data_IF_501515524849
#
_entry.id   IF_501515524849
#
_cell.length_a   1.000
_cell.length_b   1.000
_cell.length_c   1.000
_cell.angle_alpha   90.00
_cell.angle_beta   90.00
_cell.angle_gamma   90.00
#
_symmetry.space_group_name_H-M   'P 1'
#
loop_
_entity.id
_entity.type
_entity.pdbx_description
1 polymer ?
#
# COMPACT_ATOMS: atom_id res chain seq x y z
N UNK A 1 -12.19 -43.51 28.39
CA UNK A 1 -12.56 -42.11 27.71
C UNK A 1 -11.60 -42.01 26.93
N UNK A 2 -11.77 -42.89 25.89
CA UNK A 2 -10.30 -42.74 24.80
C UNK A 2 -11.25 -42.23 23.55
N UNK A 3 -12.35 -42.81 23.24
CA UNK A 3 -13.11 -42.72 22.07
C UNK A 3 -13.43 -41.44 21.63
N UNK A 4 -13.48 -39.82 22.35
CA UNK A 4 -13.46 -38.96 22.09
C UNK A 4 -12.27 -37.93 22.14
N UNK A 5 -10.82 -38.58 22.06
CA UNK A 5 -9.98 -37.57 21.74
C UNK A 5 -9.15 -37.30 20.24
N UNK A 6 -9.62 -38.48 19.28
CA UNK A 6 -9.42 -38.20 18.23
C UNK A 6 -10.34 -37.34 17.58
N UNK A 7 -11.68 -37.29 17.85
CA UNK A 7 -12.44 -36.37 17.16
C UNK A 7 -12.00 -34.60 17.79
N UNK A 8 -11.55 -34.61 18.93
CA UNK A 8 -10.97 -33.49 19.54
C UNK A 8 -10.02 -32.86 18.92
N UNK A 9 -8.54 -34.01 18.54
CA UNK A 9 -7.54 -33.61 17.81
C UNK A 9 -7.83 -33.18 16.42
N UNK A 10 -8.56 -33.70 15.73
CA UNK A 10 -8.99 -33.22 14.09
C UNK A 10 -9.62 -31.98 14.29
N UNK A 11 -10.47 -31.31 15.59
CA UNK A 11 -11.28 -30.31 16.18
C UNK A 11 -10.15 -29.37 16.21
N UNK A 12 -9.11 -29.62 16.58
CA UNK A 12 -7.96 -28.47 17.51
C UNK A 12 -7.25 -28.10 16.09
N UNK A 13 -6.80 -29.46 15.25
CA UNK A 13 -6.09 -29.02 14.00
C UNK A 13 -6.73 -28.09 12.60
N UNK A 14 -8.30 -28.12 12.55
CA UNK A 14 -9.40 -28.02 11.92
C UNK A 14 -8.82 -25.84 12.30
N UNK A 15 -8.96 -26.02 13.88
CA UNK A 15 -8.76 -24.75 14.53
C UNK A 15 -7.64 -23.70 14.01
N UNK A 16 -5.91 -24.56 13.94
CA UNK A 16 -5.50 -24.09 13.81
C UNK A 16 -4.89 -23.52 12.05
N UNK A 17 -6.03 -24.48 11.12
CA UNK A 17 -6.06 -24.03 9.88
C UNK A 17 -6.78 -22.61 9.36
N UNK A 18 -7.90 -22.41 10.70
CA UNK A 18 -8.27 -20.96 10.72
C UNK A 18 -7.59 -20.35 10.96
N UNK A 19 -6.34 -19.63 10.51
CA UNK A 19 -5.12 -18.70 10.25
C UNK A 19 -6.31 -17.04 9.65
N UNK A 20 -6.93 -16.61 10.95
CA UNK A 20 -7.02 -15.24 10.50
C UNK A 20 -5.94 -14.24 10.06
N UNK A 21 -6.34 -14.09 8.81
CA UNK A 21 -5.64 -13.39 8.49
C UNK A 21 -6.36 -11.88 8.19
N UNK A 22 -5.61 -10.77 9.76
CA UNK A 22 -6.08 -9.52 9.91
C UNK A 22 -4.99 -9.16 8.72
N UNK A 23 -5.59 -8.96 7.84
CA UNK A 23 -5.61 -8.19 6.06
C UNK A 23 -5.85 -6.64 6.75
N UNK A 24 -4.91 -5.75 7.50
CA UNK A 24 -5.09 -4.58 6.80
C UNK A 24 -4.55 -3.95 6.11
N UNK A 25 -5.57 -4.34 4.91
CA UNK A 25 -5.44 -3.98 3.70
C UNK A 25 -5.54 -2.75 3.08
N UNK A 26 -4.48 -2.81 2.31
CA UNK A 26 -4.30 -1.12 1.45
C UNK A 26 -5.05 -1.43 0.15
N UNK A 27 -5.39 -0.66 -0.33
CA UNK A 27 -6.59 -0.68 -1.99
C UNK A 27 -6.05 0.37 -2.52
N UNK A 28 -5.64 0.04 -3.46
CA UNK A 28 -4.85 1.05 -4.96
C UNK A 28 -5.66 0.87 -5.86
N UNK A 29 -6.03 2.09 -6.13
CA UNK A 29 -6.98 2.25 -8.07
C UNK A 29 -5.96 3.45 -8.51
N UNK A 30 -5.89 3.27 -9.58
CA UNK A 30 -6.26 2.25 -10.39
C UNK A 30 -5.16 1.49 -10.61
N UNK A 31 -5.15 0.01 -10.62
CA UNK A 31 -3.78 -0.48 -10.55
C UNK A 31 -2.76 -1.06 -11.84
N UNK A 32 -3.45 -0.37 -12.84
CA UNK A 32 -2.89 0.26 -13.83
C UNK A 32 -3.77 0.98 -15.04
N UNK A 33 -3.05 1.77 -15.73
CA UNK A 33 -3.44 3.14 -16.68
C UNK A 33 -2.45 3.28 -17.74
N UNK A 34 -2.94 3.96 -18.49
CA UNK A 34 -2.39 3.96 -19.77
C UNK A 34 -2.79 5.80 -19.69
N UNK A 35 -1.23 6.81 -20.47
CA UNK A 35 -2.41 7.93 -19.88
C UNK A 35 -1.24 8.64 -21.13
N UNK A 36 -1.64 9.80 -22.03
CA UNK A 36 -1.51 10.10 -23.11
C UNK A 36 -0.81 11.01 -23.11
N UNK A 37 0.52 11.97 -23.10
CA UNK A 37 1.42 13.01 -22.60
C UNK A 37 0.43 13.83 -22.86
N UNK A 38 1.07 14.82 -21.51
CA UNK A 38 0.22 15.82 -21.39
C UNK A 38 -1.16 15.77 -20.55
N UNK A 39 -1.42 14.95 -20.62
CA UNK A 39 -2.81 14.66 -19.93
C UNK A 39 -2.47 14.22 -18.20
N UNK A 40 -3.22 14.46 -17.47
CA UNK A 40 -3.38 14.43 -15.90
C UNK A 40 -3.42 13.31 -15.54
N UNK A 41 -2.74 12.58 -14.60
CA UNK A 41 -3.44 11.25 -13.98
C UNK A 41 -3.69 11.12 -12.17
N UNK A 42 -4.45 10.88 -11.65
CA UNK A 42 -4.46 10.44 -10.09
C UNK A 42 -4.37 8.76 -9.63
N UNK A 43 -3.86 8.52 -8.74
CA UNK A 43 -3.76 6.97 -8.10
C UNK A 43 -4.30 7.57 -6.73
N UNK A 44 -5.49 6.21 -5.92
CA UNK A 44 -6.02 6.36 -5.07
C UNK A 44 -5.70 5.47 -4.13
N UNK A 45 -5.14 5.62 -2.42
CA UNK A 45 -4.85 4.80 -1.76
C UNK A 45 -6.02 5.18 -0.79
N UNK A 46 -6.53 3.46 -0.43
CA UNK A 46 -7.44 3.41 0.60
C UNK A 46 -6.76 2.50 1.71
N UNK A 47 -6.90 3.35 3.22
CA UNK A 47 -5.81 2.63 3.94
C UNK A 47 -6.84 2.44 5.54
N UNK A 48 -6.91 2.01 6.72
CA UNK A 48 -7.77 1.83 8.09
C UNK A 48 -7.15 3.01 8.61
N UNK A 49 -8.19 3.47 8.69
CA UNK A 49 -8.21 4.96 9.31
C UNK A 49 -7.88 5.02 10.69
N UNK A 50 -8.30 3.95 11.39
CA UNK A 50 -8.33 3.91 13.12
C UNK A 50 -6.64 3.72 13.53
N UNK A 51 -5.60 3.63 12.77
CA UNK A 51 -4.31 3.39 13.54
C UNK A 51 -3.00 4.27 12.32
N UNK A 52 -3.31 5.86 11.77
CA UNK A 52 -2.98 6.11 10.85
C UNK A 52 -1.75 7.09 11.47
N UNK A 53 -0.11 6.75 11.29
CA UNK A 53 0.69 7.47 11.71
C UNK A 53 1.30 8.62 10.47
N UNK A 54 1.74 7.67 9.75
CA UNK A 54 2.20 8.16 8.06
C UNK A 54 1.67 7.54 7.06
N UNK A 55 1.78 8.24 5.82
CA UNK A 55 1.30 7.41 4.55
C UNK A 55 2.71 8.25 3.51
N UNK A 56 3.06 6.93 3.22
CA UNK A 56 4.24 6.92 2.32
C UNK A 56 3.82 6.52 0.85
N UNK A 57 4.17 7.33 -0.40
CA UNK A 57 4.34 7.11 -1.54
C UNK A 57 5.64 6.85 -2.18
N UNK A 58 5.76 5.68 -2.74
CA UNK A 58 7.19 5.57 -3.44
C UNK A 58 6.64 5.37 -5.15
N UNK A 59 7.74 5.14 -6.12
CA UNK A 59 8.48 5.57 -7.02
C UNK A 59 8.84 3.82 -7.33
N UNK A 60 8.43 3.40 -8.14
CA UNK A 60 9.68 2.00 -8.71
C UNK A 60 9.46 1.91 -10.16
N UNK A 61 11.07 1.34 -10.60
CA UNK A 61 10.89 0.59 -11.87
C UNK A 61 11.43 -0.34 -11.78
N UNK A 62 11.51 -1.09 -13.09
CA UNK A 62 12.24 -2.36 -13.10
C UNK A 62 13.86 -1.99 -12.81
N UNK A 63 14.36 -3.22 -12.09
CA UNK A 63 15.65 -3.03 -11.72
C UNK A 63 16.30 -2.02 -11.07
N UNK A 64 15.73 -1.46 -10.65
CA UNK A 64 15.64 -0.13 -9.11
C UNK A 64 15.17 -0.43 -8.24
N UNK A 65 15.95 0.35 -7.17
CA UNK A 65 15.18 -0.06 -5.50
C UNK A 65 14.23 1.52 -5.18
N UNK A 66 12.84 0.86 -5.20
CA UNK A 66 12.01 2.09 -4.48
C UNK A 66 12.26 3.49 -3.97
N UNK A 67 12.17 4.64 -4.88
CA UNK A 67 12.38 6.00 -4.53
C UNK A 67 11.18 6.67 -3.53
N UNK A 68 11.34 7.05 -2.67
CA UNK A 68 10.39 7.67 -1.68
C UNK A 68 9.75 8.94 -2.82
N UNK A 69 8.77 9.19 -2.80
CA UNK A 69 8.13 10.39 -3.44
C UNK A 69 7.69 11.23 -2.04
N UNK A 70 6.53 10.52 -1.50
CA UNK A 70 6.62 11.76 -0.58
C UNK A 70 6.38 10.91 0.89
N UNK A 71 6.65 11.57 1.65
CA UNK A 71 5.81 10.71 3.26
C UNK A 71 4.85 12.06 3.81
N UNK A 72 4.09 11.25 3.83
CA UNK A 72 2.49 12.25 4.41
C UNK A 72 2.17 12.31 5.93
N UNK A 73 1.50 13.13 6.43
CA UNK A 73 1.48 12.51 8.10
C UNK A 73 0.52 13.59 8.73
N UNK A 74 -0.09 13.57 9.46
CA UNK A 74 -1.20 14.09 10.50
C UNK A 74 -1.05 15.81 10.80
N UNK A 75 0.32 16.46 10.10
CA UNK A 75 0.55 17.68 9.79
C UNK A 75 0.85 18.22 8.65
N UNK A 76 0.40 17.69 7.70
CA UNK A 76 0.44 17.97 6.43
C UNK A 76 -0.44 17.06 5.93
N UNK A 77 -1.96 17.71 5.23
CA UNK A 77 -2.40 17.36 4.61
C UNK A 77 -2.00 17.54 2.68
N UNK A 78 -1.19 17.74 2.13
CA UNK A 78 -0.87 17.89 0.88
C UNK A 78 0.50 18.18 0.91
N UNK A 79 1.14 17.36 0.45
CA UNK A 79 2.62 17.91 -0.26
C UNK A 79 2.35 17.95 -2.09
N UNK A 80 3.60 18.41 -2.47
CA UNK A 80 3.56 19.80 -3.72
C UNK A 80 5.27 19.20 -4.34
N UNK A 81 5.55 18.82 -5.15
CA UNK A 81 6.48 18.77 -5.65
C UNK A 81 6.46 18.65 -7.10
N UNK A 82 7.28 20.05 -7.76
CA UNK A 82 7.18 19.97 -9.51
C UNK A 82 5.89 19.51 -9.81
N UNK A 83 5.49 18.67 -10.84
CA UNK A 83 4.08 18.43 -11.21
C UNK A 83 3.61 17.18 -10.19
N UNK A 84 4.23 16.80 -9.39
CA UNK A 84 3.73 16.16 -8.75
C UNK A 84 2.61 16.02 -7.19
N UNK A 85 1.82 15.84 -6.72
CA UNK A 85 1.68 16.35 -5.78
C UNK A 85 0.43 14.99 -4.92
N UNK A 86 0.55 14.90 -3.67
CA UNK A 86 0.17 14.61 -2.91
C UNK A 86 -0.68 14.40 -1.52
N UNK A 87 -2.06 14.30 -1.61
CA UNK A 87 -2.96 14.76 -0.22
C UNK A 87 -3.83 13.28 0.14
N UNK A 88 -3.77 13.72 1.93
CA UNK A 88 -4.40 12.52 2.82
C UNK A 88 -5.05 12.93 3.30
N UNK A 89 -6.36 12.28 3.09
CA UNK A 89 -7.71 12.58 4.49
C UNK A 89 -7.60 11.05 5.21
N UNK A 90 -7.46 11.17 6.38
CA UNK A 90 -7.39 10.57 7.02
C UNK A 90 -8.48 10.42 7.84
N UNK A 91 -10.06 11.11 8.36
CA UNK A 91 -11.00 10.77 8.40
C UNK A 91 -11.67 9.52 7.68
N UNK A 92 -11.49 9.86 6.50
CA UNK A 92 -12.11 8.87 5.33
C UNK A 92 -11.15 7.75 4.66
N UNK A 93 -10.05 7.77 5.67
CA UNK A 93 -8.84 6.93 5.12
C UNK A 93 -8.64 6.71 3.83
N UNK A 94 -8.11 7.76 3.15
CA UNK A 94 -7.66 7.60 1.94
C UNK A 94 -6.89 8.64 1.26
N UNK A 95 -5.58 8.82 0.27
CA UNK A 95 -4.47 9.45 -0.19
C UNK A 95 -4.93 9.31 -1.67
N UNK A 96 -4.51 10.70 -2.18
CA UNK A 96 -4.10 10.62 -3.69
C UNK A 96 -2.65 11.07 -3.85
N UNK A 97 -2.36 10.39 -4.73
CA UNK A 97 -1.13 10.84 -5.66
C UNK A 97 -1.62 11.35 -6.98
N UNK A 98 -1.58 12.64 -7.08
CA UNK A 98 -1.87 13.74 -8.77
C UNK A 98 -0.28 13.51 -9.42
N UNK A 99 -0.39 12.95 -10.79
CA UNK A 99 0.28 13.87 -11.67
C UNK A 99 0.03 14.90 -12.98
N UNK A 100 0.43 15.82 -12.58
CA UNK A 100 -0.26 17.14 -13.66
C UNK A 100 0.81 16.78 -15.20
N UNK A 101 0.18 16.84 -16.18
CA UNK A 101 1.48 16.63 -17.48
C UNK A 101 1.84 15.77 -17.78
N UNK A 102 1.43 14.33 -17.61
CA UNK A 102 2.30 13.36 -17.66
C UNK A 102 3.40 13.26 -18.79
N UNK A 103 4.40 12.98 -18.90
CA UNK A 103 5.61 12.90 -19.58
C UNK A 103 6.07 10.97 -19.54
N UNK A 104 6.75 11.06 -20.29
CA UNK A 104 7.32 9.52 -20.61
C UNK A 104 8.13 9.05 -19.44
N UNK A 105 9.37 10.06 -19.07
CA UNK A 105 9.82 10.05 -17.44
C UNK A 105 8.80 9.55 -16.16
N UNK A 106 7.29 9.91 -15.91
CA UNK A 106 6.84 9.49 -15.06
C UNK A 106 6.27 7.89 -15.44
N UNK A 107 6.79 7.31 -16.69
CA UNK A 107 6.71 5.61 -16.71
C UNK A 107 7.03 4.93 -15.59
N UNK A 108 6.38 4.57 -14.57
CA UNK A 108 6.67 3.71 -13.46
C UNK A 108 5.38 3.48 -12.70
N UNK A 109 6.13 2.10 -11.85
CA UNK A 109 5.02 1.81 -10.67
C UNK A 109 4.54 2.33 -9.54
N UNK A 110 3.58 3.24 -9.29
CA UNK A 110 3.07 3.69 -8.17
C UNK A 110 2.85 3.04 -6.74
N UNK A 111 3.26 3.44 -5.89
CA UNK A 111 2.80 2.70 -4.54
C UNK A 111 2.96 3.37 -3.42
N UNK A 112 1.74 2.89 -2.71
CA UNK A 112 1.32 3.37 -1.01
C UNK A 112 1.38 2.17 -0.39
N UNK A 113 2.13 2.88 0.68
CA UNK A 113 2.07 1.98 2.34
C UNK A 113 1.72 3.05 3.38
N UNK A 114 0.89 2.62 4.72
CA UNK A 114 0.68 3.63 5.73
C UNK A 114 1.43 2.53 6.92
N UNK A 115 1.50 2.89 7.80
CA UNK A 115 2.61 2.35 9.00
C UNK A 115 2.17 2.95 10.38
N UNK A 116 1.50 2.21 11.47
CA UNK A 116 1.81 2.49 12.91
C UNK A 116 3.99 2.25 12.91
N UNK A 117 4.35 3.17 13.85
CA UNK A 117 5.41 2.63 13.99
C UNK A 117 6.02 1.50 15.03
N UNK A 118 6.31 0.04 14.09
CA UNK A 118 6.53 -0.38 15.38
C UNK A 118 8.08 -1.48 13.84
N UNK A 119 8.89 -0.13 13.68
CA UNK A 119 9.97 -0.57 13.31
C UNK A 119 11.11 -0.80 14.24
N UNK A 120 10.52 -1.60 15.56
CA UNK A 120 11.58 -1.81 16.06
C UNK A 120 11.89 -3.20 16.68
N UNK A 121 11.57 -4.16 15.97
CA UNK A 121 11.79 -5.50 15.90
C UNK A 121 11.26 -6.60 14.34
N UNK A 122 12.11 -6.93 14.12
CA UNK A 122 12.13 -8.28 13.38
C UNK A 122 12.46 -8.00 11.63
N UNK A 123 14.01 -8.33 11.51
CA UNK A 123 14.47 -8.78 10.12
C UNK A 123 13.71 -8.63 8.83
N UNK A 124 14.82 -8.80 7.93
CA UNK A 124 14.47 -8.49 6.50
C UNK A 124 13.94 -9.58 5.79
N UNK A 125 12.71 -9.89 5.98
CA UNK A 125 11.74 -11.02 5.24
C UNK A 125 11.14 -9.77 4.19
N UNK A 126 11.32 -10.65 2.70
CA UNK A 126 10.48 -10.24 1.69
C UNK A 126 8.98 -10.34 2.06
N UNK A 127 8.51 -9.60 2.63
CA UNK A 127 6.78 -9.36 2.72
C UNK A 127 6.33 -9.29 1.36
N UNK A 128 5.65 -9.93 0.91
CA UNK A 128 5.00 -9.63 -0.51
C UNK A 128 4.56 -8.01 -0.47
N UNK A 129 5.22 -7.09 -1.39
CA UNK A 129 4.40 -6.26 -1.73
C UNK A 129 3.20 -5.61 -2.24
N UNK A 130 2.55 -6.10 -1.40
CA UNK A 130 0.88 -6.55 -1.64
C UNK A 130 0.42 -4.79 -2.27
N UNK A 131 -0.23 -5.25 -3.57
CA UNK A 131 -0.12 -3.86 -4.07
C UNK A 131 0.65 -3.54 -5.27
N UNK A 132 1.48 -4.48 -6.08
CA UNK A 132 2.20 -4.12 -6.84
C UNK A 132 1.54 -4.79 -8.58
N UNK A 133 1.18 -3.85 -9.02
CA UNK A 133 1.25 -3.54 -10.24
C UNK A 133 1.85 -3.48 -11.29
N UNK A 134 1.85 -4.35 -12.46
CA UNK A 134 2.94 -3.98 -13.50
C UNK A 134 2.52 -2.75 -14.34
N UNK A 135 3.01 -1.61 -14.76
CA UNK A 135 2.70 -0.46 -15.13
C UNK A 135 3.86 -0.84 -17.33
N UNK A 136 2.58 -1.16 -17.61
CA UNK A 136 3.19 -0.96 -18.89
C UNK A 136 3.19 0.21 -19.51
N UNK A 137 4.18 1.48 -20.12
CA UNK A 137 3.79 2.39 -21.23
C UNK A 137 4.40 1.84 -22.30
#
# INVERSE_FOLDING_TARGET
>A
MEKYLLPASLIILWLHLHRVSSASNVEQSPQSLHVQEGKSTNFTCRFPSSSFSALHWYRWEPAKSPKILFVISLNGDEKEEGRVKATLDTKNGYSFLYIKGSQPEDSATYLCAFGTVLFRHLQPIRKPMVGATLVTV
#
